data_IF_206163005518
#
_entry.id   IF_206163005518
#
_cell.length_a   1.000
_cell.length_b   1.000
_cell.length_c   1.000
_cell.angle_alpha   90.00
_cell.angle_beta   90.00
_cell.angle_gamma   90.00
#
_symmetry.space_group_name_H-M   'P 1'
#
loop_
_entity.id
_entity.type
_entity.pdbx_description
1 polymer ?
#
# COMPACT_ATOMS: atom_id res chain seq x y z
N UNK A 1 -10.01 9.27 -18.71
CA UNK A 1 -8.77 8.48 -19.31
C UNK A 1 -7.88 7.68 -18.32
N UNK A 2 -7.34 6.71 -18.02
CA UNK A 2 -6.90 6.13 -16.84
C UNK A 2 -5.24 6.60 -17.34
N UNK A 3 -4.66 6.60 -16.11
CA UNK A 3 -3.00 7.47 -16.89
C UNK A 3 -2.25 5.75 -17.14
N UNK A 4 -1.60 6.14 -18.33
CA UNK A 4 -0.92 5.15 -18.40
C UNK A 4 -0.17 4.32 -17.47
N UNK A 5 0.20 3.47 -16.46
CA UNK A 5 1.02 3.08 -15.44
C UNK A 5 2.00 1.89 -16.44
N UNK A 6 3.28 1.71 -15.98
CA UNK A 6 4.10 0.37 -16.18
C UNK A 6 3.28 -0.83 -16.50
N UNK A 7 2.58 -1.36 -16.01
CA UNK A 7 1.23 -2.61 -15.45
C UNK A 7 0.83 -2.58 -14.45
N UNK A 8 0.74 -4.05 -14.52
CA UNK A 8 -0.12 -4.93 -13.31
C UNK A 8 -1.91 -3.62 -12.13
N UNK A 9 -2.18 -4.52 -11.62
CA UNK A 9 -3.82 -4.33 -11.31
C UNK A 9 -3.54 -4.37 -9.54
N UNK A 10 -3.64 -3.15 -9.46
CA UNK A 10 -3.25 -2.61 -7.67
C UNK A 10 -4.27 -2.10 -7.31
N UNK A 11 -5.84 -2.36 -7.33
CA UNK A 11 -7.24 -2.20 -6.19
C UNK A 11 -6.84 -1.48 -4.90
N UNK A 12 -7.49 -0.46 -4.60
CA UNK A 12 -7.75 -0.45 -3.19
C UNK A 12 -7.44 -1.33 -2.08
N UNK A 13 -8.75 -2.16 -2.40
CA UNK A 13 -8.94 -3.43 -1.89
C UNK A 13 -8.08 -4.52 -1.54
N UNK A 14 -7.04 -4.25 -2.52
CA UNK A 14 -5.76 -5.36 -2.57
C UNK A 14 -4.94 -5.06 -1.59
N UNK A 15 -4.62 -3.32 -1.07
CA UNK A 15 -3.77 -2.75 -0.76
C UNK A 15 -4.44 -2.66 0.79
N UNK A 16 -5.77 -2.42 1.06
CA UNK A 16 -6.48 -2.47 2.73
C UNK A 16 -6.50 -3.98 3.32
N UNK A 17 -6.04 -4.69 1.73
CA UNK A 17 -6.55 -6.59 2.44
C UNK A 17 -4.43 -6.67 2.37
N UNK A 18 -4.28 -5.97 2.85
CA UNK A 18 -2.36 -6.57 2.79
C UNK A 18 -1.92 -7.06 3.79
N UNK A 19 -1.38 -8.24 4.90
CA UNK A 19 -0.97 -8.36 5.72
C UNK A 19 0.49 -8.14 6.11
N UNK A 20 1.10 -7.17 6.62
CA UNK A 20 2.37 -6.84 7.36
C UNK A 20 2.72 -7.78 7.55
N UNK A 21 2.60 -8.71 8.48
CA UNK A 21 3.07 -9.97 9.02
C UNK A 21 3.09 -11.60 8.29
N UNK A 22 3.56 -11.67 7.42
CA UNK A 22 3.21 -13.08 6.90
C UNK A 22 3.30 -14.18 7.31
N UNK A 23 2.31 -15.16 7.56
CA UNK A 23 2.63 -16.43 8.81
C UNK A 23 3.57 -17.36 8.94
N UNK A 24 4.45 -17.57 7.94
CA UNK A 24 5.43 -18.38 8.29
C UNK A 24 6.68 -17.70 9.22
N UNK A 25 6.50 -16.71 9.25
CA UNK A 25 7.60 -15.77 10.19
C UNK A 25 7.10 -16.11 11.88
N UNK A 26 8.11 -16.65 12.27
CA UNK A 26 8.07 -16.81 13.89
C UNK A 26 8.29 -15.70 14.41
N UNK A 27 7.53 -15.61 15.77
CA UNK A 27 7.50 -14.56 16.84
C UNK A 27 8.98 -13.49 17.15
N UNK A 28 9.74 -14.32 17.03
CA UNK A 28 11.11 -13.10 17.12
C UNK A 28 11.09 -12.21 15.65
N UNK A 29 11.33 -13.33 14.64
CA UNK A 29 11.54 -12.78 13.62
C UNK A 29 10.55 -11.23 12.79
N UNK A 30 9.43 -11.61 13.07
CA UNK A 30 8.36 -10.58 13.60
C UNK A 30 9.00 -9.27 14.32
N UNK A 31 9.46 -9.29 15.14
CA UNK A 31 9.91 -8.19 15.70
C UNK A 31 10.54 -7.45 15.21
N UNK A 32 11.19 -7.41 13.94
CA UNK A 32 11.97 -6.83 13.09
C UNK A 32 11.61 -6.37 11.69
N UNK A 33 10.11 -6.33 11.48
CA UNK A 33 9.52 -5.31 11.03
C UNK A 33 8.92 -4.59 11.96
N UNK A 34 9.58 -3.50 11.35
CA UNK A 34 9.64 -1.67 11.49
C UNK A 34 7.88 -1.09 11.33
N UNK A 35 7.37 -1.45 10.08
CA UNK A 35 6.34 -0.69 9.33
C UNK A 35 6.04 -1.48 7.85
N UNK A 36 5.26 -0.61 7.11
CA UNK A 36 5.15 -1.13 5.81
C UNK A 36 5.15 0.64 5.02
N UNK A 37 5.87 0.06 3.70
CA UNK A 37 5.84 1.42 2.94
C UNK A 37 5.53 0.98 1.13
N UNK A 38 4.76 2.34 0.94
CA UNK A 38 4.37 2.05 -0.40
C UNK A 38 5.57 2.67 -1.65
N UNK A 39 5.58 2.74 -2.87
CA UNK A 39 6.68 3.03 -3.58
C UNK A 39 5.50 4.04 -4.65
N UNK A 40 6.31 4.99 -5.29
CA UNK A 40 5.53 5.58 -6.19
C UNK A 40 7.00 6.01 -7.42
N UNK A 41 6.67 4.89 -8.14
CA UNK A 41 7.59 5.57 -9.52
C UNK A 41 6.62 6.09 -10.70
N UNK A 42 7.95 6.99 -10.97
CA UNK A 42 7.23 8.26 -11.40
C UNK A 42 7.22 8.39 -12.99
N UNK A 43 7.91 7.29 -14.01
CA UNK A 43 8.23 7.25 -15.36
C UNK A 43 7.29 7.62 -16.11
N UNK A 44 6.13 7.01 -16.00
CA UNK A 44 5.05 7.75 -16.59
C UNK A 44 4.03 8.26 -15.87
N UNK A 45 4.31 9.45 -15.12
CA UNK A 45 3.82 10.51 -14.31
C UNK A 45 4.29 11.84 -13.92
N UNK A 46 3.91 12.53 -15.42
CA UNK A 46 4.54 13.88 -15.86
C UNK A 46 4.04 15.16 -15.04
N UNK A 47 2.98 14.99 -14.19
CA UNK A 47 2.01 15.69 -13.22
C UNK A 47 2.13 15.58 -11.94
N UNK A 48 1.92 16.27 -11.28
CA UNK A 48 1.49 16.02 -9.62
C UNK A 48 -0.15 15.91 -9.50
N UNK A 49 -0.60 16.12 -10.74
CA UNK A 49 -2.01 15.81 -10.25
C UNK A 49 -2.50 14.51 -10.76
N UNK A 50 -1.49 13.81 -11.73
CA UNK A 50 -1.60 12.34 -11.63
C UNK A 50 -0.90 11.43 -10.84
N UNK A 51 0.32 12.08 -10.40
CA UNK A 51 0.42 11.57 -9.06
C UNK A 51 -0.46 11.32 -7.65
N UNK A 52 -1.17 12.40 -7.40
CA UNK A 52 -2.49 12.65 -6.81
C UNK A 52 -3.50 11.80 -6.98
N UNK A 53 -3.95 11.13 -8.45
CA UNK A 53 -4.78 10.64 -9.07
C UNK A 53 -4.57 9.02 -8.77
N UNK A 54 -3.00 8.74 -8.80
CA UNK A 54 -2.67 7.55 -8.60
C UNK A 54 -2.60 7.03 -6.98
N UNK A 55 -1.74 8.15 -6.41
CA UNK A 55 -1.65 7.16 -4.68
C UNK A 55 -3.05 7.55 -4.11
N UNK A 56 -4.05 8.05 -4.25
CA UNK A 56 -5.49 8.49 -3.34
C UNK A 56 -6.33 7.76 -4.02
N UNK A 57 -7.14 7.16 -3.50
CA UNK A 57 -7.24 6.84 -1.94
C UNK A 57 -6.28 5.43 -1.33
N UNK A 58 -5.07 5.04 -2.40
CA UNK A 58 -4.80 3.95 -2.04
C UNK A 58 -3.48 4.53 -0.62
N UNK A 59 -3.51 5.25 -0.33
CA UNK A 59 -2.62 5.95 0.70
C UNK A 59 -3.16 5.78 1.66
N UNK A 60 -4.78 5.84 1.98
CA UNK A 60 -5.19 6.07 3.31
C UNK A 60 -5.27 4.63 3.19
N UNK A 61 -5.88 3.35 2.47
CA UNK A 61 -6.01 2.54 2.36
C UNK A 61 -4.48 1.80 3.29
N UNK A 62 -3.24 2.06 2.88
CA UNK A 62 -1.63 1.97 3.47
C UNK A 62 -1.61 2.28 5.02
N UNK A 63 -2.34 3.82 4.90
CA UNK A 63 -2.29 4.59 5.99
C UNK A 63 -2.83 3.88 6.89
N UNK A 64 -4.10 2.65 7.05
CA UNK A 64 -4.78 2.37 8.22
C UNK A 64 -4.27 0.61 8.24
N UNK A 65 -3.63 0.28 7.11
CA UNK A 65 -2.94 -0.98 7.38
C UNK A 65 -1.40 -0.60 8.27
N UNK A 66 -1.15 0.29 8.11
CA UNK A 66 0.28 0.73 9.45
C UNK A 66 0.04 1.18 10.51
N UNK A 67 -1.08 1.90 10.63
CA UNK A 67 -1.74 2.42 12.30
C UNK A 67 -2.49 1.13 13.05
N UNK A 68 -4.01 1.09 12.51
CA UNK A 68 -4.93 0.29 13.05
C UNK A 68 -4.53 -0.84 13.18
N UNK A 69 -5.20 -1.41 14.48
CA UNK A 69 -4.49 -3.05 14.87
C UNK A 69 -5.73 -3.95 14.24
N UNK A 70 -4.87 -5.32 13.43
CA UNK A 70 -5.98 -5.69 12.28
C UNK A 70 -7.33 -6.41 12.49
N UNK A 71 -7.61 -6.07 14.03
CA UNK A 71 -8.97 -6.82 14.92
C UNK A 71 -9.36 -5.66 14.61
N UNK A 72 -9.40 -4.47 14.09
CA UNK A 72 -9.98 -3.11 14.35
C UNK A 72 -10.54 -2.66 12.87
N UNK A 73 -10.05 -3.54 11.85
CA UNK A 73 -10.07 -3.41 10.43
C UNK A 73 -11.00 -4.53 9.81
N UNK A 74 -12.36 -3.47 9.08
CA UNK A 74 -13.39 -3.79 8.19
C UNK A 74 -13.80 -4.35 7.11
#
# INVERSE_FOLDING_TARGET
>A
MRPLGIGGYLPVEKVYNMEPLPAPLTGNEKKHIIGVQANVWTEYIPTTQQVEYMILPRMAALAEVQWTQPEKKD
#
